data_IF_391122639159
#
_entry.id   IF_391122639159
#
_cell.length_a   1.000
_cell.length_b   1.000
_cell.length_c   1.000
_cell.angle_alpha   90.00
_cell.angle_beta   90.00
_cell.angle_gamma   90.00
#
_symmetry.space_group_name_H-M   'P 1'
#
loop_
_entity.id
_entity.type
_entity.pdbx_description
1 polymer ?
#
# COMPACT_ATOMS: atom_id res chain seq x y z
N UNK A 1 14.37 -21.41 -2.43
CA UNK A 1 13.50 -20.46 -1.39
C UNK A 1 14.55 -19.89 -0.16
N UNK A 2 15.03 -18.44 0.25
CA UNK A 2 15.54 -18.05 1.51
C UNK A 2 14.57 -18.66 2.49
N UNK A 3 15.40 -19.11 3.57
CA UNK A 3 14.75 -18.91 4.94
C UNK A 3 13.38 -18.28 5.32
N UNK A 4 13.72 -16.97 5.11
CA UNK A 4 12.91 -15.65 4.86
C UNK A 4 11.18 -16.10 4.53
N UNK A 5 11.42 -16.63 2.90
CA UNK A 5 10.51 -16.67 2.16
C UNK A 5 9.44 -17.86 2.36
N UNK A 6 10.51 -19.26 3.44
CA UNK A 6 9.53 -20.07 4.03
C UNK A 6 8.93 -19.82 4.87
N UNK A 7 9.55 -18.73 6.33
CA UNK A 7 8.96 -18.41 7.34
C UNK A 7 7.55 -17.53 7.26
N UNK A 8 7.68 -16.92 5.93
CA UNK A 8 6.34 -16.21 5.73
C UNK A 8 5.38 -16.89 4.92
N UNK A 9 5.52 -18.02 4.38
CA UNK A 9 4.58 -19.05 4.16
C UNK A 9 3.71 -19.85 4.93
N UNK A 10 4.71 -20.02 6.12
CA UNK A 10 4.58 -20.96 7.52
C UNK A 10 3.58 -20.44 8.18
N UNK A 11 3.53 -18.50 8.42
CA UNK A 11 3.09 -18.01 9.45
C UNK A 11 1.81 -17.59 9.12
N UNK A 12 0.89 -17.64 7.94
CA UNK A 12 -0.52 -17.72 7.23
C UNK A 12 -0.58 -16.39 7.02
N UNK A 13 0.75 -14.88 6.97
CA UNK A 13 -0.18 -14.00 7.03
C UNK A 13 -0.53 -13.19 6.21
N UNK A 14 -1.32 -12.14 5.90
CA UNK A 14 -1.52 -11.57 4.81
C UNK A 14 -0.54 -10.86 4.30
N UNK A 15 -0.30 -10.76 3.15
CA UNK A 15 1.16 -10.01 2.35
C UNK A 15 0.42 -8.88 1.78
N UNK A 16 0.77 -7.50 2.47
CA UNK A 16 0.77 -6.45 1.52
C UNK A 16 1.47 -6.62 0.70
N UNK A 17 1.17 -6.11 -0.82
CA UNK A 17 2.27 -5.91 -1.59
C UNK A 17 1.55 -4.77 -2.98
N UNK A 18 2.51 -3.87 -2.53
CA UNK A 18 2.35 -2.42 -3.66
C UNK A 18 3.87 -2.48 -4.59
N UNK A 19 3.32 -2.28 -5.33
CA UNK A 19 3.55 -2.06 -6.75
C UNK A 19 4.25 -0.57 -7.34
N UNK A 20 5.89 -0.41 -6.86
CA UNK A 20 6.13 0.55 -7.73
C UNK A 20 6.46 0.20 -9.59
N UNK A 21 5.38 0.97 -10.02
CA UNK A 21 5.35 0.23 -12.13
C UNK A 21 6.05 1.48 -12.68
N UNK A 22 6.89 0.76 -13.14
CA UNK A 22 8.06 1.34 -13.88
C UNK A 22 7.06 1.37 -15.03
N UNK A 23 7.24 2.68 -15.63
CA UNK A 23 5.77 3.21 -16.67
C UNK A 23 6.88 2.34 -18.27
N UNK A 24 5.51 1.77 -18.93
CA UNK A 24 5.57 0.63 -20.10
C UNK A 24 6.24 1.74 -21.21
N UNK A 25 6.69 2.33 -21.31
CA UNK A 25 6.97 3.30 -22.43
C UNK A 25 8.33 2.57 -23.37
N UNK A 26 7.94 2.98 -24.39
CA UNK A 26 9.20 2.13 -25.55
C UNK A 26 10.32 3.02 -25.64
N UNK A 27 10.48 4.42 -24.92
CA UNK A 27 11.56 5.54 -25.09
C UNK A 27 12.42 4.60 -23.96
N UNK A 28 13.99 4.08 -24.45
CA UNK A 28 15.00 3.57 -23.74
C UNK A 28 15.56 4.64 -22.60
N UNK A 29 15.19 4.49 -21.95
CA UNK A 29 15.95 5.56 -19.91
C UNK A 29 14.71 5.94 -19.74
N UNK A 30 13.77 5.85 -20.43
CA UNK A 30 12.06 6.65 -20.05
C UNK A 30 11.86 5.48 -18.79
N UNK A 31 12.04 4.59 -18.61
CA UNK A 31 11.06 3.64 -17.63
C UNK A 31 11.74 3.93 -15.85
N UNK A 32 10.57 4.46 -15.55
CA UNK A 32 10.18 5.28 -13.90
C UNK A 32 8.94 5.05 -13.74
N UNK A 33 9.12 5.01 -12.19
CA UNK A 33 7.64 5.36 -12.07
C UNK A 33 7.40 6.67 -11.56
N UNK A 34 8.62 7.73 -10.92
CA UNK A 34 8.06 8.77 -10.96
C UNK A 34 7.71 9.71 -12.43
N UNK A 35 6.64 10.22 -12.82
CA UNK A 35 6.18 11.62 -13.68
C UNK A 35 7.31 12.11 -14.48
N UNK A 36 8.15 12.76 -13.32
CA UNK A 36 9.54 13.71 -13.88
C UNK A 36 10.28 13.27 -14.80
N UNK A 37 10.42 11.51 -14.57
CA UNK A 37 11.84 10.52 -15.01
C UNK A 37 11.08 9.89 -15.78
N UNK A 38 9.79 9.91 -16.44
CA UNK A 38 9.46 9.14 -17.34
C UNK A 38 8.22 10.21 -19.00
N UNK A 39 8.64 9.39 -19.93
CA UNK A 39 7.61 10.72 -21.16
C UNK A 39 6.55 9.35 -21.10
N UNK A 40 6.11 8.59 -20.06
CA UNK A 40 4.98 7.65 -20.05
C UNK A 40 2.95 8.90 -20.22
N UNK A 41 2.50 8.57 -21.38
CA UNK A 41 1.48 9.16 -21.39
C UNK A 41 -0.03 8.42 -21.07
N UNK A 42 -0.34 7.93 -20.33
CA UNK A 42 -1.40 7.17 -19.32
C UNK A 42 -2.71 7.25 -20.52
N UNK A 43 -3.15 9.02 -20.24
CA UNK A 43 -4.33 8.89 -21.31
C UNK A 43 -4.60 8.80 -22.87
N UNK A 44 -3.10 8.88 -23.43
CA UNK A 44 -3.01 8.64 -24.36
C UNK A 44 -2.86 7.07 -24.69
N UNK A 45 -1.99 6.75 -24.11
CA UNK A 45 -2.10 4.43 -24.07
C UNK A 45 -3.59 4.47 -23.82
N UNK A 46 -4.43 4.84 -23.07
CA UNK A 46 -5.56 3.99 -23.15
C UNK A 46 -6.69 4.36 -24.04
N UNK A 47 -6.58 5.76 -24.68
CA UNK A 47 -7.28 6.27 -25.48
C UNK A 47 -6.82 5.14 -27.22
N UNK A 48 -5.46 4.75 -27.61
CA UNK A 48 -4.98 4.14 -28.15
C UNK A 48 -4.69 2.54 -27.99
N UNK A 49 -5.64 1.58 -27.96
CA UNK A 49 -5.66 0.53 -27.75
C UNK A 49 -4.57 -0.76 -28.05
N UNK A 50 -4.27 0.01 -29.46
CA UNK A 50 -2.97 -0.89 -30.68
C UNK A 50 -1.75 0.07 -30.52
N UNK A 51 -1.82 1.17 -29.36
CA UNK A 51 0.01 1.59 -28.91
C UNK A 51 0.44 0.39 -28.19
N UNK A 52 2.17 0.44 -28.61
CA UNK A 52 2.80 -0.36 -27.92
C UNK A 52 2.50 0.08 -26.77
N UNK A 53 2.54 1.29 -25.86
CA UNK A 53 2.27 1.68 -24.90
C UNK A 53 1.28 1.11 -24.24
N UNK A 54 -0.01 0.66 -24.79
CA UNK A 54 -1.31 0.29 -24.02
C UNK A 54 -0.74 -1.48 -24.28
N UNK A 55 -0.15 -1.51 -25.16
CA UNK A 55 0.12 -2.81 -25.33
C UNK A 55 1.38 -3.42 -24.20
N UNK A 56 1.90 -2.56 -23.86
CA UNK A 56 2.91 -2.57 -22.37
C UNK A 56 2.08 -2.28 -21.32
N UNK A 57 1.08 -1.61 -21.14
CA UNK A 57 0.29 -2.01 -19.81
C UNK A 57 -0.23 -2.97 -19.44
N UNK A 58 -0.89 -4.10 -20.70
CA UNK A 58 -1.14 -5.46 -20.18
C UNK A 58 0.20 -6.32 -20.28
N UNK A 59 0.86 -6.33 -20.92
CA UNK A 59 1.71 -6.76 -20.72
C UNK A 59 2.30 -7.16 -19.43
N UNK A 60 2.90 -6.09 -19.47
CA UNK A 60 3.47 -5.51 -17.85
C UNK A 60 2.69 -6.29 -16.29
N UNK A 61 1.13 -6.30 -16.65
CA UNK A 61 0.14 -6.58 -15.81
C UNK A 61 -0.10 -8.23 -15.98
N UNK A 62 -0.14 -8.97 -16.91
CA UNK A 62 0.45 -10.28 -17.14
C UNK A 62 1.40 -11.00 -16.46
N UNK A 63 2.66 -9.97 -16.56
CA UNK A 63 4.05 -10.63 -15.81
C UNK A 63 3.53 -10.69 -14.34
N UNK A 64 2.92 -9.81 -14.08
CA UNK A 64 2.53 -9.78 -12.33
C UNK A 64 1.18 -10.76 -11.93
N UNK A 65 1.04 -10.62 -12.79
CA UNK A 65 -0.27 -11.77 -12.63
C UNK A 65 0.24 -13.33 -12.37
N UNK A 66 1.28 -13.43 -13.28
CA UNK A 66 2.22 -14.54 -13.32
C UNK A 66 2.60 -14.94 -12.19
N UNK A 67 3.20 -13.77 -11.74
CA UNK A 67 3.75 -14.12 -10.29
C UNK A 67 2.57 -14.15 -8.57
N UNK A 68 1.63 -13.43 -9.07
CA UNK A 68 0.53 -13.38 -8.12
C UNK A 68 -0.38 -15.10 -8.13
N UNK A 69 -0.51 -15.41 -9.15
CA UNK A 69 -1.10 -16.43 -9.36
C UNK A 69 0.09 -18.12 -8.40
N UNK A 70 1.09 -17.91 -8.65
CA UNK A 70 1.80 -18.76 -7.71
C UNK A 70 1.57 -18.84 -6.28
N UNK A 71 1.13 -17.37 -5.88
CA UNK A 71 0.73 -17.21 -4.35
C UNK A 71 -0.58 -17.76 -3.57
N UNK A 72 -1.25 -17.35 -5.11
CA UNK A 72 -3.02 -18.14 -5.33
C UNK A 72 -2.98 -19.52 -4.57
N UNK A 73 -1.94 -20.10 -5.78
CA UNK A 73 -1.76 -21.83 -5.55
C UNK A 73 -1.52 -22.24 -4.56
N UNK A 74 -0.76 -21.69 -3.67
CA UNK A 74 -0.22 -21.25 -1.97
C UNK A 74 -0.72 -21.15 -1.56
N UNK A 75 -2.37 -20.86 -1.67
CA UNK A 75 -3.43 -20.43 -0.93
C UNK A 75 -2.83 -19.05 0.08
N UNK A 76 -2.11 -17.95 -0.07
CA UNK A 76 -1.78 -16.97 0.50
C UNK A 76 -2.87 -15.83 0.00
N UNK A 77 -3.37 -15.30 1.17
CA UNK A 77 -4.24 -13.82 0.54
C UNK A 77 -3.11 -12.56 0.74
N UNK A 78 -3.58 -12.12 -0.57
CA UNK A 78 -3.01 -10.92 -0.95
C UNK A 78 -4.06 -9.44 -0.74
N UNK A 79 -3.16 -8.53 0.82
CA UNK A 79 -3.64 -7.04 0.14
C UNK A 79 -2.69 -6.51 -0.79
N UNK A 80 -3.89 -6.22 -1.97
CA UNK A 80 -3.16 -5.69 -3.31
C UNK A 80 -2.71 -4.10 -3.33
N UNK A 81 -2.00 -3.16 -3.04
CA UNK A 81 -2.04 -1.77 -3.34
C UNK A 81 -1.57 -1.36 -4.40
N UNK A 82 -1.91 -1.67 -5.92
CA UNK A 82 -1.53 -1.21 -7.11
C UNK A 82 -1.32 0.52 -6.87
N UNK A 83 -1.26 0.96 -7.82
CA UNK A 83 -1.20 2.29 -7.92
C UNK A 83 -1.57 3.38 -6.78
N UNK A 84 -0.51 3.27 -5.79
CA UNK A 84 -1.06 4.63 -4.42
C UNK A 84 -0.42 5.61 -4.80
N UNK A 85 -1.09 6.65 -3.99
CA UNK A 85 -0.76 7.88 -4.06
C UNK A 85 -1.33 8.57 -5.09
N UNK A 86 -1.85 7.94 -6.27
CA UNK A 86 -2.44 8.88 -7.42
C UNK A 86 -2.69 10.03 -7.65
N UNK A 87 -3.61 10.72 -6.29
CA UNK A 87 -3.47 12.28 -6.41
C UNK A 87 -2.08 12.94 -6.21
N UNK A 88 -1.74 12.56 -5.76
CA UNK A 88 -0.14 13.27 -5.49
C UNK A 88 0.50 14.03 -6.89
N UNK A 89 0.09 12.67 -8.19
CA UNK A 89 0.21 13.10 -9.28
C UNK A 89 2.42 12.86 -9.71
N UNK A 90 2.74 12.58 -8.78
CA UNK A 90 4.50 12.69 -8.81
C UNK A 90 4.63 11.35 -9.50
N UNK A 91 3.94 10.23 -9.35
CA UNK A 91 3.55 8.45 -10.09
C UNK A 91 2.77 8.85 -11.67
N UNK A 92 3.55 8.56 -12.29
CA UNK A 92 2.76 8.25 -13.99
C UNK A 92 1.23 7.78 -13.81
N UNK A 93 1.02 7.03 -13.33
CA UNK A 93 -0.33 6.71 -12.98
C UNK A 93 -1.19 7.85 -12.35
N UNK A 94 -1.13 8.72 -11.89
CA UNK A 94 -1.39 9.62 -11.27
C UNK A 94 -1.44 10.98 -12.15
N UNK A 95 -0.31 11.20 -13.30
CA UNK A 95 -0.14 12.46 -13.91
C UNK A 95 -1.09 13.00 -14.74
N UNK A 96 -1.99 11.94 -15.13
CA UNK A 96 -3.45 12.23 -16.06
C UNK A 96 -4.90 12.32 -15.84
N UNK A 97 -4.64 12.36 -14.12
CA UNK A 97 -5.80 12.71 -13.51
C UNK A 97 -6.73 12.10 -13.07
N UNK A 98 -7.80 11.84 -12.62
CA UNK A 98 -8.76 10.87 -12.14
C UNK A 98 -9.04 10.02 -12.86
N UNK A 99 -9.88 9.99 -13.78
CA UNK A 99 -10.76 9.65 -15.22
C UNK A 99 -9.69 8.84 -15.32
N UNK A 100 -8.28 9.11 -15.68
CA UNK A 100 -7.50 8.23 -16.78
C UNK A 100 -7.04 7.19 -15.35
N UNK A 101 -6.73 7.53 -14.32
CA UNK A 101 -6.65 6.27 -12.95
C UNK A 101 -7.77 5.47 -13.20
N UNK A 102 -9.13 5.76 -12.74
CA UNK A 102 -10.44 4.99 -12.55
C UNK A 102 -9.81 4.17 -13.83
N UNK A 103 -10.04 4.43 -14.94
CA UNK A 103 -9.53 3.48 -16.08
C UNK A 103 -8.55 2.66 -16.33
N UNK A 104 -7.38 2.54 -15.82
CA UNK A 104 -6.28 2.09 -15.64
C UNK A 104 -7.07 0.88 -14.17
N UNK A 105 -6.94 1.62 -13.34
CA UNK A 105 -7.61 0.83 -12.45
C UNK A 105 -8.21 -0.16 -12.72
N UNK A 106 -9.79 0.01 -13.66
CA UNK A 106 -10.70 -0.97 -14.40
C UNK A 106 -9.85 -2.00 -14.84
N UNK A 107 -8.94 -1.43 -15.72
CA UNK A 107 -8.44 -2.17 -16.91
C UNK A 107 -7.43 -3.74 -15.63
N UNK A 108 -6.88 -3.15 -14.68
CA UNK A 108 -5.81 -4.06 -14.09
C UNK A 108 -6.78 -5.11 -12.74
N UNK A 109 -8.41 -3.97 -12.59
CA UNK A 109 -8.77 -5.01 -11.73
C UNK A 109 -9.22 -6.17 -12.93
N UNK A 110 -10.21 -5.88 -13.93
CA UNK A 110 -10.63 -7.02 -14.74
C UNK A 110 -9.71 -7.74 -15.57
N UNK A 111 -8.60 -7.33 -15.58
CA UNK A 111 -7.62 -8.33 -16.30
C UNK A 111 -6.93 -9.07 -14.96
N UNK A 112 -6.75 -8.96 -13.99
CA UNK A 112 -6.33 -9.79 -13.19
C UNK A 112 -7.10 -10.85 -12.62
N UNK A 113 -9.12 -10.29 -12.28
CA UNK A 113 -9.74 -11.15 -12.28
C UNK A 113 -10.81 -11.97 -12.59
N UNK A 114 -10.78 -11.34 -13.91
CA UNK A 114 -11.90 -12.10 -15.18
C UNK A 114 -10.82 -12.53 -16.36
N UNK A 115 -9.69 -12.37 -16.71
CA UNK A 115 -8.78 -12.68 -17.41
C UNK A 115 -7.78 -13.67 -16.54
N UNK A 116 -7.11 -13.18 -15.58
CA UNK A 116 -6.26 -14.29 -15.16
C UNK A 116 -6.73 -15.47 -14.14
N UNK A 117 -7.90 -14.85 -13.97
CA UNK A 117 -8.76 -15.74 -12.47
C UNK A 117 -8.26 -15.35 -11.26
N UNK A 118 -7.50 -14.38 -10.80
CA UNK A 118 -6.95 -14.17 -9.53
C UNK A 118 -8.15 -13.55 -8.21
N UNK A 119 -8.08 -14.68 -7.40
CA UNK A 119 -9.27 -14.59 -6.45
C UNK A 119 -8.81 -14.14 -5.17
N UNK A 120 -7.37 -14.06 -4.73
CA UNK A 120 -6.88 -14.35 -3.35
C UNK A 120 -6.57 -12.78 -3.28
N UNK A 121 -6.70 -11.92 -4.17
CA UNK A 121 -6.74 -10.60 -3.70
C UNK A 121 -7.68 -9.74 -3.31
N UNK A 122 -6.90 -8.83 -2.00
CA UNK A 122 -7.93 -7.94 -1.19
C UNK A 122 -7.55 -6.56 -2.14
N UNK A 123 -8.12 -5.49 -2.41
CA UNK A 123 -8.24 -4.55 -3.29
C UNK A 123 -8.04 -3.26 -2.58
N UNK A 124 -6.43 -2.92 -2.13
CA UNK A 124 -6.19 -1.93 -1.08
C UNK A 124 -6.40 -0.24 -2.10
N UNK A 125 -7.33 0.34 -1.97
CA UNK A 125 -7.45 1.81 -3.07
C UNK A 125 -6.69 2.96 -1.95
N UNK A 126 -5.43 3.54 -2.47
CA UNK A 126 -4.84 4.57 -2.25
C UNK A 126 -4.72 5.48 -2.92
N UNK A 127 -5.62 6.20 -3.74
CA UNK A 127 -5.96 7.16 -4.46
C UNK A 127 -5.57 8.41 -3.60
N UNK A 128 -5.83 8.62 -2.02
CA UNK A 128 -5.94 9.60 -1.51
C UNK A 128 -6.77 10.65 -1.29
N UNK A 129 -7.54 10.84 -2.80
CA UNK A 129 -8.36 11.85 -2.87
C UNK A 129 -10.23 11.13 -3.07
N UNK A 130 -11.31 11.34 -2.70
CA UNK A 130 -12.25 11.03 -3.05
C UNK A 130 -12.77 10.99 -4.76
N UNK A 131 -12.10 11.86 -5.30
CA UNK A 131 -12.53 12.55 -6.47
C UNK A 131 -11.72 11.21 -7.66
N UNK A 132 -10.48 10.55 -7.17
CA UNK A 132 -10.07 9.39 -7.82
C UNK A 132 -10.79 7.98 -6.86
N UNK A 133 -11.82 7.70 -6.24
CA UNK A 133 -12.57 6.84 -6.23
C UNK A 133 -12.89 5.67 -6.83
N UNK A 134 -12.96 4.66 -7.01
CA UNK A 134 -12.75 3.62 -8.32
C UNK A 134 -14.03 2.58 -7.96
N UNK A 135 -14.69 3.05 -7.20
CA UNK A 135 -16.31 2.35 -6.50
C UNK A 135 -16.10 1.21 -5.36
N UNK A 136 -17.23 0.76 -5.04
CA UNK A 136 -17.16 0.12 -4.08
C UNK A 136 -17.05 -1.61 -5.05
N UNK A 137 -17.16 -1.89 -5.52
CA UNK A 137 -17.32 -3.31 -6.54
C UNK A 137 -15.94 -3.40 -6.69
N UNK A 138 -14.85 -2.44 -6.73
CA UNK A 138 -13.39 -2.77 -7.14
C UNK A 138 -12.46 -2.61 -6.12
N UNK A 139 -13.20 -2.52 -5.04
CA UNK A 139 -12.28 -1.93 -3.68
C UNK A 139 -13.06 -2.62 -2.21
N UNK A 140 -12.27 -3.31 -1.86
CA UNK A 140 -12.46 -4.00 -0.58
C UNK A 140 -11.67 -2.92 1.19
N UNK A 141 -10.54 -1.94 0.60
CA UNK A 141 -10.34 -1.39 1.75
C UNK A 141 -9.99 0.03 1.10
N UNK A 142 -9.58 0.71 1.87
CA UNK A 142 -9.86 2.57 1.42
C UNK A 142 -8.28 2.80 2.10
N UNK A 143 -7.66 2.59 1.65
CA UNK A 143 -6.00 2.71 2.61
C UNK A 143 -5.64 4.69 1.94
N UNK A 144 -4.99 5.33 3.28
CA UNK A 144 -4.33 6.48 3.31
C UNK A 144 -3.11 6.87 3.85
N UNK A 145 -2.22 7.29 3.37
CA UNK A 145 -0.80 7.62 3.81
C UNK A 145 -0.46 9.02 4.69
N UNK A 146 -0.63 8.78 5.36
CA UNK A 146 -0.88 10.19 6.07
C UNK A 146 1.00 10.48 6.71
N UNK A 147 1.69 11.53 6.16
CA UNK A 147 3.50 11.82 6.64
C UNK A 147 2.50 13.25 6.66
N UNK A 148 3.47 13.58 8.09
CA UNK A 148 3.38 14.75 8.46
C UNK A 148 4.86 15.01 8.87
N UNK A 149 5.85 14.90 7.59
CA UNK A 149 7.31 15.10 8.05
C UNK A 149 8.09 16.53 7.77
N UNK A 150 6.96 17.58 8.46
CA UNK A 150 7.48 19.31 8.17
C UNK A 150 8.61 18.89 9.53
N UNK A 151 8.86 18.56 10.14
CA UNK A 151 10.53 17.83 11.37
C UNK A 151 9.78 18.58 12.33
N UNK A 152 8.49 18.52 13.06
CA UNK A 152 7.87 19.29 14.42
C UNK A 152 7.39 18.03 14.63
N UNK A 153 7.73 17.03 15.68
CA UNK A 153 6.98 16.41 16.75
C UNK A 153 6.01 16.97 17.45
N UNK A 154 5.03 17.37 16.64
CA UNK A 154 3.90 18.27 17.55
C UNK A 154 2.59 16.99 17.15
N UNK A 155 2.89 16.16 17.86
CA UNK A 155 1.93 14.98 18.41
C UNK A 155 0.50 15.48 18.15
N UNK A 156 0.08 16.55 18.80
CA UNK A 156 -0.99 17.29 18.65
C UNK A 156 -1.54 17.25 17.61
N UNK A 157 -0.64 18.02 16.24
CA UNK A 157 -1.17 17.74 15.45
C UNK A 157 -1.64 17.33 14.29
N UNK A 158 -0.54 15.87 14.44
CA UNK A 158 -0.77 14.62 13.97
C UNK A 158 -2.46 13.94 14.20
N UNK A 159 -2.72 14.00 15.36
CA UNK A 159 -3.79 13.26 15.70
C UNK A 159 -5.35 13.49 15.11
N UNK A 160 -5.20 15.30 14.88
CA UNK A 160 -6.53 16.35 14.36
C UNK A 160 -6.42 15.82 12.94
N UNK A 161 -4.84 15.98 12.51
CA UNK A 161 -4.76 15.84 11.29
C UNK A 161 -5.40 14.44 10.52
N UNK A 162 -5.28 13.25 11.48
CA UNK A 162 -5.84 11.72 11.09
C UNK A 162 -6.65 11.49 11.31
N UNK A 163 -7.40 12.31 12.24
CA UNK A 163 -8.97 12.20 12.23
C UNK A 163 -9.49 12.68 11.10
N UNK A 164 -9.01 13.78 10.57
CA UNK A 164 -9.90 14.04 9.20
C UNK A 164 -9.10 13.42 7.77
N UNK A 165 -7.74 12.76 8.08
CA UNK A 165 -7.82 12.13 7.00
C UNK A 165 -8.61 10.62 7.34
N UNK A 166 -9.13 9.95 8.10
CA UNK A 166 -10.17 9.11 8.57
C UNK A 166 -11.22 9.01 7.90
N UNK A 167 -11.91 10.94 8.53
CA UNK A 167 -13.30 11.35 8.37
C UNK A 167 -13.28 11.08 6.31
N UNK A 168 -12.27 11.66 5.72
CA UNK A 168 -12.13 12.22 4.30
C UNK A 168 -12.23 10.29 3.60
N UNK A 169 -11.37 9.49 4.16
CA UNK A 169 -12.07 7.92 3.76
C UNK A 169 -13.03 7.73 4.00
N UNK A 170 -13.98 7.70 4.92
CA UNK A 170 -14.99 7.28 5.58
C UNK A 170 -16.03 8.28 4.53
N UNK A 171 -16.11 9.15 4.03
CA UNK A 171 -16.92 10.25 3.59
C UNK A 171 -16.83 9.20 2.06
N UNK A 172 -15.66 8.97 1.76
CA UNK A 172 -15.19 7.97 0.24
C UNK A 172 -16.44 7.30 -0.02
N UNK A 173 -16.58 6.39 1.02
CA UNK A 173 -17.10 4.60 0.69
C UNK A 173 -17.60 4.80 2.67
N UNK A 174 -18.54 4.56 3.04
CA UNK A 174 -18.64 4.14 4.37
C UNK A 174 -19.05 2.27 4.65
N UNK A 175 -18.77 1.84 3.59
CA UNK A 175 -18.85 0.22 3.29
C UNK A 175 -17.69 -0.38 3.04
N UNK A 176 -16.61 0.31 3.59
CA UNK A 176 -15.23 -0.17 3.21
C UNK A 176 -14.08 0.27 4.67
N UNK A 177 -13.57 -0.59 4.81
CA UNK A 177 -12.58 -0.29 6.15
C UNK A 177 -11.81 0.34 5.52
N UNK A 178 -11.35 0.88 6.77
CA UNK A 178 -10.66 2.16 6.00
C UNK A 178 -8.96 1.88 6.71
N UNK A 179 -7.86 1.76 6.43
CA UNK A 179 -6.38 1.35 6.78
C UNK A 179 -5.40 2.69 6.68
N UNK A 180 -4.62 2.80 7.65
CA UNK A 180 -3.48 3.61 7.88
C UNK A 180 -2.27 2.87 6.72
N UNK A 181 -2.21 2.94 5.44
CA UNK A 181 -1.73 2.22 4.49
C UNK A 181 0.19 2.72 4.48
N UNK A 182 0.30 3.62 5.18
CA UNK A 182 1.59 4.14 5.38
C UNK A 182 1.90 5.52 6.39
N UNK A 183 2.61 5.14 7.16
CA UNK A 183 2.82 6.46 8.22
C UNK A 183 4.30 6.74 8.48
N UNK A 184 4.61 7.80 8.96
CA UNK A 184 5.72 8.43 9.62
C UNK A 184 5.78 8.69 11.19
N UNK A 185 4.81 9.18 11.95
CA UNK A 185 4.47 8.55 13.06
C UNK A 185 3.17 7.50 13.62
N UNK A 186 3.97 6.95 14.99
CA UNK A 186 2.60 5.52 15.36
C UNK A 186 1.33 6.38 16.25
N UNK A 187 0.42 5.91 15.23
CA UNK A 187 -0.87 6.37 15.57
C UNK A 187 -1.34 6.60 17.56
N UNK A 188 -1.76 7.51 17.63
CA UNK A 188 -2.11 7.66 19.21
C UNK A 188 -3.42 6.96 19.13
N UNK A 189 -3.15 5.80 20.18
CA UNK A 189 -4.47 4.99 19.95
C UNK A 189 -5.34 5.10 20.96
N UNK A 190 -5.41 6.29 21.90
CA UNK A 190 -6.49 6.69 22.86
C UNK A 190 -7.20 7.70 22.14
N UNK A 191 -6.99 8.23 21.22
CA UNK A 191 -7.25 9.43 20.42
C UNK A 191 -8.00 9.04 19.39
N UNK A 192 -7.44 7.77 18.58
CA UNK A 192 -8.05 7.20 17.42
C UNK A 192 -9.57 6.89 18.45
N UNK A 193 -9.58 6.08 19.33
CA UNK A 193 -10.63 5.01 20.33
C UNK A 193 -11.53 6.34 20.78
N UNK A 194 -11.20 7.49 21.41
CA UNK A 194 -11.91 8.90 21.97
C UNK A 194 -12.76 9.81 20.43
N UNK A 195 -11.85 9.63 19.54
CA UNK A 195 -12.26 10.27 18.06
C UNK A 195 -13.25 9.27 17.06
N UNK A 196 -13.60 8.29 17.67
CA UNK A 196 -13.75 7.09 16.63
C UNK A 196 -13.47 6.69 15.17
N UNK A 197 -12.14 7.29 15.18
CA UNK A 197 -10.73 6.80 13.76
C UNK A 197 -10.46 5.66 13.54
N UNK A 198 -10.55 4.22 14.27
CA UNK A 198 -10.20 3.32 14.34
C UNK A 198 -9.82 2.96 12.86
N UNK A 199 -8.80 3.08 12.95
CA UNK A 199 -7.63 2.26 11.59
C UNK A 199 -7.60 0.94 11.37
N UNK A 200 -8.12 0.13 10.45
CA UNK A 200 -7.56 -0.72 10.66
C UNK A 200 -6.00 -1.39 10.74
N UNK A 201 -5.29 -0.73 10.13
CA UNK A 201 -4.39 -0.82 10.65
C UNK A 201 -3.15 0.01 10.21
N UNK A 202 -1.80 0.02 10.60
CA UNK A 202 -0.86 1.14 10.73
C UNK A 202 0.31 0.51 9.99
N UNK A 203 0.95 1.11 9.60
CA UNK A 203 2.59 0.55 8.85
C UNK A 203 3.34 1.74 8.65
N UNK A 204 4.02 1.96 9.62
CA UNK A 204 5.40 2.61 9.41
C UNK A 204 6.28 2.18 8.71
N UNK A 205 6.49 3.36 7.62
CA UNK A 205 7.35 3.54 6.33
C UNK A 205 9.01 3.16 6.81
N UNK A 206 9.34 2.27 6.38
CA UNK A 206 10.87 1.89 6.65
C UNK A 206 11.88 3.38 6.64
N UNK A 207 13.32 3.02 6.48
CA UNK A 207 14.51 3.81 5.88
C UNK A 207 14.02 4.88 7.38
N UNK A 208 14.42 6.15 7.21
CA UNK A 208 14.45 6.94 8.28
C UNK A 208 13.35 7.40 9.57
N UNK A 209 12.50 6.32 9.26
CA UNK A 209 11.11 6.79 9.84
C UNK A 209 11.88 5.52 10.93
N UNK A 210 12.18 4.26 10.79
CA UNK A 210 12.69 3.10 11.59
C UNK A 210 14.19 2.90 11.99
N UNK A 211 15.02 3.07 11.29
CA UNK A 211 16.26 3.00 10.85
C UNK A 211 17.46 4.02 10.88
N UNK A 212 18.71 4.07 11.23
CA UNK A 212 19.44 4.75 11.03
C UNK A 212 19.77 4.77 9.54
N UNK A 213 19.59 6.21 8.82
CA UNK A 213 20.39 5.98 7.68
C UNK A 213 22.05 5.79 7.29
N UNK A 214 22.00 5.12 6.30
CA UNK A 214 23.48 5.09 5.88
C UNK A 214 23.88 5.89 4.60
N UNK A 215 23.98 7.07 4.78
CA UNK A 215 24.65 8.37 3.77
C UNK A 215 25.35 7.71 2.90
N UNK A 216 26.53 7.06 3.73
CA UNK A 216 27.62 6.36 2.73
C UNK A 216 27.53 5.48 1.61
N UNK A 217 26.99 4.68 1.98
CA UNK A 217 26.19 3.38 1.09
C UNK A 217 24.93 3.54 0.08
N UNK A 218 24.98 5.12 -0.08
CA UNK A 218 23.71 5.45 -1.26
C UNK A 218 22.21 5.51 -0.54
N UNK A 219 21.60 6.26 -1.51
CA UNK A 219 20.34 6.22 -1.34
C UNK A 219 19.42 4.95 -1.06
N UNK A 220 18.51 4.71 0.19
CA UNK A 220 17.78 4.12 0.74
C UNK A 220 18.38 3.09 2.03
N UNK A 221 19.98 3.11 2.00
CA UNK A 221 20.46 1.89 2.42
C UNK A 221 20.40 2.41 4.11
N UNK A 222 20.13 1.65 4.68
CA UNK A 222 20.06 1.56 6.19
C UNK A 222 20.84 0.96 6.77
N UNK A 223 21.21 0.75 8.27
CA UNK A 223 21.89 0.36 9.18
C UNK A 223 20.63 -0.34 9.92
N UNK A 224 21.48 -1.42 10.99
CA UNK A 224 20.72 -1.82 11.95
C UNK A 224 20.11 -1.23 13.12
N UNK A 225 20.41 0.05 13.35
CA UNK A 225 20.27 1.21 14.42
C UNK A 225 18.77 1.42 14.16
N UNK A 226 18.30 1.58 15.74
CA UNK A 226 17.11 2.25 15.58
C UNK A 226 16.73 3.72 15.52
N UNK A 227 16.23 4.40 14.71
CA UNK A 227 16.73 6.02 14.90
C UNK A 227 16.28 6.71 15.87
N UNK A 228 15.36 6.13 15.95
CA UNK A 228 14.47 7.13 17.67
C UNK A 228 13.85 8.11 17.33
N UNK A 229 14.27 8.85 15.82
CA UNK A 229 13.92 9.95 15.50
C UNK A 229 12.27 10.21 15.17
N UNK A 230 11.58 9.68 14.70
CA UNK A 230 9.74 9.57 14.75
C UNK A 230 9.23 8.62 16.08
N UNK A 231 9.56 7.86 16.11
CA UNK A 231 8.92 7.25 17.89
C UNK A 231 9.93 6.95 18.56
N UNK A 232 10.03 7.07 19.81
CA UNK A 232 10.80 6.74 20.87
C UNK A 232 10.92 5.29 21.10
N UNK A 233 11.56 4.23 21.62
CA UNK A 233 11.42 2.64 21.90
C UNK A 233 10.21 2.78 22.79
N UNK A 234 10.26 3.83 23.75
CA UNK A 234 8.58 3.33 24.92
C UNK A 234 8.24 3.72 24.18
N UNK A 235 7.59 4.64 23.04
CA UNK A 235 5.92 4.66 22.59
C UNK A 235 6.37 4.10 21.79
N UNK A 236 7.16 2.82 20.80
CA UNK A 236 6.72 1.65 20.13
C UNK A 236 6.36 0.70 21.26
N UNK A 237 7.04 0.65 22.27
CA UNK A 237 6.69 -0.63 23.25
C UNK A 237 5.40 -0.57 23.53
N UNK A 238 4.90 1.51 24.18
CA UNK A 238 2.99 1.10 24.49
C UNK A 238 2.42 1.33 23.40
N UNK A 239 2.62 1.41 22.27
CA UNK A 239 1.64 0.88 21.02
C UNK A 239 1.83 -0.52 20.44
N UNK A 240 2.83 -1.28 20.57
CA UNK A 240 2.57 -2.71 20.26
C UNK A 240 2.42 -3.59 21.60
N UNK A 241 2.74 -3.00 22.86
CA UNK A 241 2.08 -3.39 24.15
C UNK A 241 0.40 -3.53 24.45
N UNK A 242 -0.26 -2.96 23.87
CA UNK A 242 -1.62 -2.76 23.84
C UNK A 242 -2.52 -3.05 23.60
N UNK A 243 -3.27 -3.79 24.26
CA UNK A 243 -4.26 -4.97 23.91
C UNK A 243 -5.43 -4.69 22.83
N UNK A 244 -5.51 -3.41 22.09
CA UNK A 244 -6.11 -3.10 21.46
C UNK A 244 -5.21 -3.11 20.02
N UNK A 245 -4.02 -3.36 19.83
CA UNK A 245 -3.07 -3.60 18.82
C UNK A 245 -3.00 -4.92 18.87
N UNK A 246 -3.07 -5.75 17.45
CA UNK A 246 -3.18 -6.91 17.13
C UNK A 246 -1.72 -7.48 16.15
N UNK A 247 -0.84 -8.08 17.20
CA UNK A 247 0.49 -7.74 16.46
C UNK A 247 0.34 -9.64 15.92
N UNK A 248 0.97 -9.50 15.46
CA UNK A 248 1.75 -11.20 14.56
C UNK A 248 1.77 -12.46 15.90
N UNK A 249 1.96 -12.00 17.14
CA UNK A 249 2.24 -13.17 17.88
C UNK A 249 1.09 -13.70 18.76
N UNK A 250 0.05 -12.01 18.97
CA UNK A 250 -1.37 -12.22 19.74
C UNK A 250 -2.02 -12.78 18.95
N UNK A 251 -1.89 -12.51 17.30
CA UNK A 251 -2.53 -13.55 16.52
C UNK A 251 -2.31 -14.87 16.29
N UNK A 252 -1.20 -15.68 16.38
CA UNK A 252 -0.72 -16.82 16.20
C UNK A 252 -1.41 -17.54 18.10
N UNK A 253 -1.12 -16.80 19.22
CA UNK A 253 -1.48 -17.08 20.15
C UNK A 253 -3.08 -17.44 20.99
N UNK A 254 -3.89 -16.59 20.04
CA UNK A 254 -5.51 -16.56 20.08
C UNK A 254 -6.55 -17.37 19.51
N UNK A 255 -5.53 -18.08 18.89
CA UNK A 255 -6.69 -19.35 18.51
C UNK A 255 -7.75 -19.13 17.25
N UNK A 256 -7.30 -18.04 16.94
CA UNK A 256 -7.60 -17.31 15.48
C UNK A 256 -7.58 -17.61 14.20
N UNK A 257 -8.11 -18.23 13.66
CA UNK A 257 -7.98 -19.05 12.72
C UNK A 257 -6.88 -20.13 12.47
N UNK A 258 -7.55 -21.21 13.08
CA UNK A 258 -7.03 -22.28 13.12
C UNK A 258 -7.20 -22.97 11.83
N UNK A 259 -5.95 -22.81 10.62
CA UNK A 259 -5.87 -23.46 9.65
C UNK A 259 -4.87 -24.57 10.30
N UNK A 260 -4.45 -25.60 10.50
CA UNK A 260 -3.76 -26.67 10.51
C UNK A 260 -2.77 -26.81 9.49
N UNK A 261 -1.44 -26.07 9.30
CA UNK A 261 -0.40 -26.57 8.15
C UNK A 261 -0.52 -28.67 8.13
N UNK A 262 -1.11 -28.61 6.83
CA UNK A 262 -0.84 -30.35 6.80
C UNK A 262 0.29 -30.30 6.24
N UNK A 263 1.16 -31.55 7.06
CA UNK A 263 2.43 -31.57 7.03
C UNK A 263 2.97 -32.44 5.72
#
# INVERSE_FOLDING_TARGET
PSVRRQRQMCIRDSVTLCWHWMAPTQTEGKRHFYTEKTDFNLKQALENPGSAEYQGLLHDIDLICAELQKLQEAGVPILWRPLHEASGGWFWWGASGPKAYQSLWSLMYDRMTNVHGLNNLIWVYNGQDPKWYVGDERCDIIGDDPYYTNGSRVAYYFDSANANRFKTCYKTSQNKMIAMTENDFLPNLNRMFQKNTKWLTFCTWCREFVCVMDESAGWGVTTPEYSGKYASADELRTVYQDERVVTLERLNGSGGYGYACAG
#
